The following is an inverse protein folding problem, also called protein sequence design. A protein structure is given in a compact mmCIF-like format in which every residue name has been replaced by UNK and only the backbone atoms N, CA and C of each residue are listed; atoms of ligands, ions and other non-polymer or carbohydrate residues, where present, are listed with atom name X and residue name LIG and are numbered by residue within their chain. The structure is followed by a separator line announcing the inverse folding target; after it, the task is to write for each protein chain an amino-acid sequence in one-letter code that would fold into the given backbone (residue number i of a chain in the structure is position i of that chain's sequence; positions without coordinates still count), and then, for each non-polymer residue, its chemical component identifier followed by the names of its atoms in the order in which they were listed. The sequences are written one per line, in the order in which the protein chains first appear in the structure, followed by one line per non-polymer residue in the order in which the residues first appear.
data_IF_288752567016
#
_entry.id   IF_288752567016
#
_cell.length_a   1.000
_cell.length_b   1.000
_cell.length_c   1.000
_cell.angle_alpha   90.00
_cell.angle_beta   90.00
_cell.angle_gamma   90.00
#
_symmetry.space_group_name_H-M   'P 1'
#
loop_
_entity.id
_entity.type
_entity.pdbx_description
1 polymer ?
#
# COMPACT_ATOMS: atom_id res chain seq x y z
N UNK A 1 -20.08 -13.98 -5.13
CA UNK A 1 -19.09 -14.13 -3.58
C UNK A 1 -19.10 -13.00 -3.87
N UNK A 2 -19.25 -12.59 -2.45
CA UNK A 2 -19.44 -11.71 -1.49
C UNK A 2 -17.40 -11.28 -1.28
N UNK A 3 -17.04 -10.20 -2.22
CA UNK A 3 -15.61 -10.35 -2.30
C UNK A 3 -15.12 -9.26 -0.86
N UNK A 4 -15.56 -8.81 -0.54
CA UNK A 4 -15.43 -7.64 0.96
C UNK A 4 -15.92 -8.70 2.13
N UNK A 5 -16.65 -9.73 2.30
CA UNK A 5 -16.42 -10.82 3.16
C UNK A 5 -15.26 -11.66 2.96
N UNK A 6 -14.60 -11.94 1.82
CA UNK A 6 -13.85 -12.73 1.70
C UNK A 6 -12.42 -12.56 2.31
N UNK A 7 -12.46 -10.89 2.12
CA UNK A 7 -10.67 -10.41 2.14
C UNK A 7 -11.13 -9.88 3.76
N UNK A 8 -12.31 -9.44 4.26
CA UNK A 8 -12.14 -8.99 5.39
C UNK A 8 -12.25 -10.00 6.53
N UNK A 9 -12.99 -11.01 6.45
CA UNK A 9 -13.36 -12.47 7.41
C UNK A 9 -12.16 -13.34 7.36
N UNK A 10 -11.22 -13.36 6.08
CA UNK A 10 -10.59 -14.50 6.38
C UNK A 10 -8.65 -13.80 6.68
N UNK A 11 -8.49 -13.79 7.32
CA UNK A 11 -6.95 -13.59 8.34
C UNK A 11 -5.77 -14.05 6.91
N UNK A 12 -5.98 -15.30 6.52
CA UNK A 12 -5.02 -15.89 5.14
C UNK A 12 -4.91 -14.65 4.50
N UNK A 13 -6.02 -13.74 3.86
CA UNK A 13 -5.93 -13.34 2.65
C UNK A 13 -5.00 -11.99 3.64
N UNK A 14 -4.96 -11.16 4.55
CA UNK A 14 -4.89 -9.73 5.22
C UNK A 14 -2.96 -10.50 5.54
N UNK A 15 -2.95 -11.91 5.50
CA UNK A 15 -1.54 -11.73 5.57
C UNK A 15 -0.70 -12.09 4.66
N UNK A 16 -1.57 -12.60 3.50
CA UNK A 16 -1.03 -12.88 2.35
C UNK A 16 -0.65 -11.36 1.51
N UNK A 17 -1.79 -10.73 2.01
CA UNK A 17 -1.30 -9.07 1.66
C UNK A 17 -0.04 -8.55 1.90
N UNK A 18 -0.19 -9.20 3.78
CA UNK A 18 1.38 -8.47 4.16
C UNK A 18 2.07 -8.67 3.57
N UNK A 19 2.52 -10.51 3.26
CA UNK A 19 3.77 -10.94 2.63
C UNK A 19 4.25 -10.37 1.52
N UNK A 20 3.26 -9.79 0.35
CA UNK A 20 3.15 -9.41 -0.83
C UNK A 20 3.40 -8.24 -0.89
N UNK A 21 2.98 -6.94 -0.33
CA UNK A 21 3.98 -6.01 0.68
C UNK A 21 5.44 -5.69 0.68
N UNK A 22 5.61 -7.01 2.00
CA UNK A 22 7.13 -7.31 2.28
C UNK A 22 7.82 -7.22 1.42
N UNK A 23 7.75 -7.87 0.60
CA UNK A 23 8.22 -8.81 -0.76
C UNK A 23 8.56 -7.34 -1.76
N UNK A 24 7.21 -6.64 -1.70
CA UNK A 24 7.50 -5.55 -3.04
C UNK A 24 8.15 -4.45 -2.46
N UNK A 25 8.20 -4.04 -0.87
CA UNK A 25 8.83 -3.12 -0.28
C UNK A 25 9.95 -3.55 -0.52
N UNK A 26 10.71 -5.06 -0.38
CA UNK A 26 12.16 -5.12 -0.04
C UNK A 26 12.76 -4.93 -1.38
N UNK A 27 11.92 -5.15 -2.40
CA UNK A 27 12.13 -4.90 -3.87
C UNK A 27 12.65 -3.41 -4.09
N UNK A 28 11.61 -2.48 -3.63
CA UNK A 28 11.82 -1.12 -3.88
C UNK A 28 12.93 -0.64 -2.84
N UNK A 29 12.89 -0.72 -2.10
CA UNK A 29 14.27 -0.84 -0.61
C UNK A 29 15.80 -0.95 -1.84
N UNK A 30 15.42 -1.94 -1.99
CA UNK A 30 16.92 -2.40 -3.13
C UNK A 30 17.23 -1.32 -4.07
N UNK A 31 16.30 -1.25 -4.47
CA UNK A 31 15.87 -0.24 -5.96
C UNK A 31 16.54 1.45 -5.66
N UNK A 32 15.68 1.63 -4.58
CA UNK A 32 16.19 3.12 -4.44
C UNK A 32 17.57 2.99 -3.60
N UNK A 33 17.97 2.00 -3.18
CA UNK A 33 19.39 2.01 -2.20
C UNK A 33 19.90 1.71 -3.61
N UNK A 34 20.06 0.93 -4.96
CA UNK A 34 21.35 1.46 -5.83
C UNK A 34 21.01 3.04 -6.52
N UNK A 35 20.08 3.48 -6.45
CA UNK A 35 19.56 4.47 -7.18
C UNK A 35 20.40 6.01 -6.25
N UNK A 36 20.16 6.08 -4.91
CA UNK A 36 21.28 6.82 -3.93
C UNK A 36 22.36 6.29 -3.97
N UNK A 37 22.71 5.25 -4.01
CA UNK A 37 23.96 4.88 -3.22
C UNK A 37 23.82 5.02 -1.83
N UNK A 38 23.21 4.57 -0.89
CA UNK A 38 22.94 4.63 0.12
C UNK A 38 22.31 3.40 0.62
N UNK A 39 22.04 2.77 1.85
CA UNK A 39 21.05 1.82 2.57
C UNK A 39 20.02 2.43 2.32
N UNK A 40 18.57 1.81 2.27
CA UNK A 40 17.48 2.07 2.46
C UNK A 40 16.83 0.96 2.85
N UNK A 41 16.13 1.32 4.31
CA UNK A 41 15.48 0.43 4.59
C UNK A 41 13.76 0.61 4.80
N UNK A 42 12.79 -0.60 4.25
CA UNK A 42 11.43 0.07 3.99
C UNK A 42 10.39 -1.09 5.20
N UNK A 43 9.94 -0.66 5.98
CA UNK A 43 9.26 -1.33 6.84
C UNK A 43 8.10 -1.31 6.43
N UNK A 44 7.49 -2.67 6.38
CA UNK A 44 5.52 -2.64 5.93
C UNK A 44 4.95 -2.59 7.59
N UNK A 45 4.53 -1.33 7.76
CA UNK A 45 3.65 -2.07 8.82
C UNK A 45 2.36 -2.30 8.76
N UNK A 46 1.34 -2.55 9.57
CA UNK A 46 -0.16 -3.10 9.64
C UNK A 46 -0.76 -2.71 8.11
N UNK A 47 -1.25 -3.79 8.03
CA UNK A 47 -2.67 -3.53 6.33
C UNK A 47 -3.91 -3.70 6.73
N UNK A 48 -4.90 -3.02 6.33
CA UNK A 48 -6.38 -2.74 6.61
C UNK A 48 -7.13 -2.56 5.69
N UNK A 49 -8.32 -3.12 5.85
CA UNK A 49 -9.03 -3.38 4.97
C UNK A 49 -10.62 -2.14 5.20
N UNK A 50 -10.61 -1.16 4.80
CA UNK A 50 -11.49 -0.31 4.58
C UNK A 50 -12.28 0.64 3.84
N UNK A 51 -12.93 1.07 3.69
CA UNK A 51 -13.68 2.23 2.73
C UNK A 51 -12.74 3.12 2.82
N UNK A 52 -12.52 3.53 1.33
CA UNK A 52 -11.95 5.27 1.01
C UNK A 52 -12.07 6.12 1.92
N UNK A 53 -13.06 6.78 2.11
CA UNK A 53 -13.63 7.78 3.26
C UNK A 53 -12.94 7.65 4.52
N UNK A 54 -13.03 6.83 4.94
CA UNK A 54 -12.38 5.98 6.48
C UNK A 54 -10.50 6.34 6.02
N UNK A 55 -10.05 5.71 4.82
CA UNK A 55 -8.86 5.71 4.73
C UNK A 55 -8.53 7.38 4.70
N UNK A 56 -8.85 8.07 3.95
CA UNK A 56 -8.69 9.59 3.92
C UNK A 56 -8.76 9.75 5.24
N UNK A 57 -9.57 9.71 6.36
CA UNK A 57 -9.55 10.50 7.84
C UNK A 57 -8.30 9.76 8.42
N UNK A 58 -7.73 9.00 8.23
CA UNK A 58 -6.31 8.10 8.86
C UNK A 58 -5.19 8.73 7.90
N UNK A 59 -5.07 9.04 6.67
CA UNK A 59 -3.66 9.53 6.57
C UNK A 59 -3.63 11.12 6.90
N UNK A 60 -4.69 11.65 7.15
CA UNK A 60 -4.40 13.06 7.49
C UNK A 60 -5.72 14.36 7.44
N UNK A 61 -5.54 15.37 7.40
CA UNK A 61 -6.52 16.49 7.47
C UNK A 61 -6.06 17.05 6.23
N UNK A 62 -7.54 16.87 5.44
CA UNK A 62 -7.53 17.53 3.72
C UNK A 62 -6.80 18.57 3.67
N UNK A 63 -6.65 19.72 4.65
CA UNK A 63 -5.82 20.81 4.24
C UNK A 63 -4.52 20.95 4.44
N UNK A 64 -3.75 19.72 4.68
CA UNK A 64 -2.06 19.60 5.04
C UNK A 64 -1.52 19.18 3.58
N UNK A 65 -0.42 19.72 3.22
CA UNK A 65 0.32 19.46 2.20
C UNK A 65 0.55 17.92 2.09
N UNK A 66 0.62 16.97 1.23
CA UNK A 66 0.79 15.95 1.08
C UNK A 66 1.84 15.59 -0.66
N UNK A 67 2.49 15.00 -0.67
CA UNK A 67 3.32 14.56 -1.92
C UNK A 67 2.75 13.45 -1.82
N UNK A 68 1.89 12.94 -3.36
CA UNK A 68 0.95 11.37 -4.11
C UNK A 68 1.90 10.90 -5.08
N UNK A 69 1.88 9.63 -5.32
CA UNK A 69 2.22 9.59 -6.59
C UNK A 69 1.28 8.07 -6.79
N UNK A 70 0.65 8.41 -7.92
CA UNK A 70 -0.27 7.75 -8.49
C UNK A 70 -0.26 6.61 -9.74
N UNK A 71 -0.63 5.32 -9.35
CA UNK A 71 0.10 4.56 -10.19
C UNK A 71 -1.42 3.65 -10.86
N UNK A 72 -1.65 3.81 -12.10
CA UNK A 72 -3.34 3.12 -12.19
C UNK A 72 -2.47 1.89 -12.87
N UNK A 73 -3.19 0.77 -12.75
CA UNK A 73 -3.50 -0.53 -13.48
C UNK A 73 -4.40 -1.22 -14.11
N UNK A 74 -4.57 -1.91 -15.41
CA UNK A 74 -5.70 -2.35 -16.23
C UNK A 74 -5.38 -3.76 -16.47
N UNK A 75 -6.14 -5.19 -16.53
CA UNK A 75 -5.96 -5.93 -16.98
C UNK A 75 -6.75 -7.39 -15.78
N UNK A 76 -5.94 -8.66 -15.78
CA UNK A 76 -6.49 -9.11 -14.94
C UNK A 76 -7.07 -8.85 -13.57
N UNK A 77 -7.16 -7.52 -13.33
CA UNK A 77 -7.48 -6.64 -12.25
C UNK A 77 -7.46 -4.83 -12.45
N UNK A 78 -7.95 -4.50 -12.96
CA UNK A 78 -8.37 -2.79 -12.79
C UNK A 78 -7.93 -2.81 -11.35
N UNK A 79 -7.73 -0.97 -10.86
CA UNK A 79 -7.08 -0.51 -10.03
C UNK A 79 -6.16 0.78 -9.68
N UNK A 80 -6.10 1.30 -8.74
CA UNK A 80 -4.91 2.93 -8.64
C UNK A 80 -4.15 1.81 -6.93
N UNK A 81 -3.16 2.33 -7.13
CA UNK A 81 -2.05 2.29 -6.02
C UNK A 81 -1.71 4.01 -5.92
N UNK A 82 -1.98 4.29 -4.65
CA UNK A 82 -1.77 5.69 -4.37
C UNK A 82 -0.60 5.49 -3.02
N UNK A 83 0.42 6.34 -3.24
CA UNK A 83 1.52 6.50 -2.63
C UNK A 83 1.62 7.71 -2.03
N UNK A 84 1.46 7.60 -0.56
CA UNK A 84 1.13 9.24 -0.03
C UNK A 84 2.63 9.61 0.54
N UNK A 85 3.23 10.44 0.63
CA UNK A 85 4.45 11.26 1.32
C UNK A 85 3.21 12.55 1.99
N UNK A 86 3.56 12.86 3.65
CA UNK A 86 3.82 14.06 4.53
C UNK A 86 4.89 14.39 5.05
#
# INVERSE_FOLDING_TARGET
MDFDKLITQNPLFIDAFREINNIGSGNAASAVAAMLGQKVDITVPSVIVEKIPNVIEKIGSPDEPAFGVQLTYDGDLDGVILLIFK
#
